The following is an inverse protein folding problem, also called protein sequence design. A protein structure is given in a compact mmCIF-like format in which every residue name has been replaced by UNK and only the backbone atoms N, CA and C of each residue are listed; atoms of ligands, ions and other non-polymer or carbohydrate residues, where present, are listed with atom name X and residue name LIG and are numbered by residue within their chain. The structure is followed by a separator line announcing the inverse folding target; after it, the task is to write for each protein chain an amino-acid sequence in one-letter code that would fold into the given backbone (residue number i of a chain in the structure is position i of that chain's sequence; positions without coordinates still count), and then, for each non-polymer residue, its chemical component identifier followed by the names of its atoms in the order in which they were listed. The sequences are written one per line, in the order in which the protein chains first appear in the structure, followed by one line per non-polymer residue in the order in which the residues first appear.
data_IF_260329848771
#
_entry.id   IF_260329848771
#
_cell.length_a   1.000
_cell.length_b   1.000
_cell.length_c   1.000
_cell.angle_alpha   90.00
_cell.angle_beta   90.00
_cell.angle_gamma   90.00
#
_symmetry.space_group_name_H-M   'P 1'
#
loop_
_entity.id
_entity.type
_entity.pdbx_description
1 polymer ?
#
# COMPACT_ATOMS: atom_id res chain seq x y z
N UNK A 1 28.06 -6.72 17.22
CA UNK A 1 27.11 -5.79 18.41
C UNK A 1 25.25 -5.56 17.38
N UNK A 2 24.50 -6.33 17.95
CA UNK A 2 23.03 -6.05 17.71
C UNK A 2 22.38 -5.29 18.57
N UNK A 3 22.56 -3.62 18.35
CA UNK A 3 21.30 -3.47 19.47
C UNK A 3 19.81 -3.44 18.98
N UNK A 4 19.24 -4.11 20.09
CA UNK A 4 17.67 -3.89 20.70
C UNK A 4 17.25 -2.69 19.82
N UNK A 5 16.46 -2.60 18.77
CA UNK A 5 15.18 -1.68 18.35
C UNK A 5 16.03 -1.17 17.16
N UNK A 6 16.92 -1.86 16.41
CA UNK A 6 17.22 -1.93 14.52
C UNK A 6 16.46 -2.42 13.58
N UNK A 7 15.90 -1.26 12.60
CA UNK A 7 15.23 -2.00 11.91
C UNK A 7 16.75 -2.72 10.59
N UNK A 8 16.40 -4.04 10.05
CA UNK A 8 17.12 -4.78 9.54
C UNK A 8 16.93 -3.94 8.02
N UNK A 9 16.63 -3.10 7.41
CA UNK A 9 16.08 -2.51 6.11
C UNK A 9 17.45 -2.04 5.99
N UNK A 10 18.15 -1.78 4.53
CA UNK A 10 19.25 -1.38 4.16
C UNK A 10 19.23 -0.39 3.82
N UNK A 11 20.31 0.40 4.08
CA UNK A 11 20.22 2.15 3.82
C UNK A 11 20.34 2.43 2.68
N UNK A 12 19.09 3.16 2.10
CA UNK A 12 18.56 3.93 0.54
C UNK A 12 19.43 4.95 1.09
N UNK A 13 20.37 5.49 -0.37
CA UNK A 13 21.17 6.24 -0.65
C UNK A 13 20.75 7.18 -2.09
N UNK A 14 19.62 8.18 -2.07
CA UNK A 14 19.13 8.65 -3.27
C UNK A 14 19.90 9.97 -3.62
N UNK A 15 21.03 9.92 -4.89
CA UNK A 15 21.80 10.91 -5.47
C UNK A 15 22.38 11.23 -4.58
N UNK A 16 22.98 10.26 -3.21
CA UNK A 16 24.07 10.78 -1.99
C UNK A 16 23.14 11.08 -0.93
N UNK A 17 22.09 11.48 -0.68
CA UNK A 17 21.66 11.28 0.32
C UNK A 17 21.16 10.60 1.29
N UNK A 18 21.01 9.61 2.01
CA UNK A 18 21.01 9.02 3.16
C UNK A 18 19.19 9.44 3.51
N UNK A 19 18.35 8.14 3.29
CA UNK A 19 16.97 8.62 3.12
C UNK A 19 16.24 8.00 4.10
N UNK A 20 15.51 8.81 4.83
CA UNK A 20 14.56 7.97 5.96
C UNK A 20 13.47 6.44 5.01
N UNK A 21 13.59 5.57 5.57
CA UNK A 21 13.25 4.15 4.95
C UNK A 21 12.44 3.57 6.30
N UNK A 22 12.43 3.52 7.38
CA UNK A 22 11.55 3.23 8.38
C UNK A 22 10.06 3.19 7.75
N UNK A 23 9.13 1.57 8.16
CA UNK A 23 7.71 1.77 7.97
C UNK A 23 7.09 2.54 8.50
N UNK A 24 6.13 2.92 8.53
CA UNK A 24 5.23 3.49 9.35
C UNK A 24 4.61 2.55 10.24
N UNK A 25 4.76 2.99 11.76
CA UNK A 25 4.31 2.15 13.07
C UNK A 25 3.08 1.75 13.28
N UNK A 26 2.27 2.11 12.58
CA UNK A 26 0.43 1.89 12.82
C UNK A 26 0.13 0.54 12.72
N UNK A 27 0.74 -0.61 11.62
CA UNK A 27 -0.32 -1.71 12.06
C UNK A 27 1.57 -2.34 12.64
N UNK A 28 1.06 -3.35 13.92
CA UNK A 28 2.22 -3.60 15.21
C UNK A 28 2.20 -5.04 14.59
N UNK A 29 1.57 -5.73 13.55
CA UNK A 29 1.61 -6.79 13.10
C UNK A 29 1.32 -7.95 13.80
N UNK A 30 0.29 -7.44 14.85
CA UNK A 30 -0.68 -8.38 16.08
C UNK A 30 -1.80 -9.18 15.22
N UNK A 31 -1.97 -10.30 15.74
CA UNK A 31 -3.60 -10.97 15.01
C UNK A 31 -4.91 -10.11 15.19
N UNK A 32 -4.78 -9.09 15.97
CA UNK A 32 -6.13 -8.56 16.31
C UNK A 32 -5.88 -7.05 15.41
N UNK A 33 -4.92 -6.80 15.04
CA UNK A 33 -4.82 -5.26 14.37
C UNK A 33 -5.84 -5.00 13.24
N UNK A 34 -6.63 -3.99 13.83
CA UNK A 34 -7.29 -3.54 12.62
C UNK A 34 -6.89 -2.27 11.98
N UNK A 35 -5.48 -2.04 11.52
CA UNK A 35 -5.29 -1.10 11.41
C UNK A 35 -4.18 -1.77 9.53
N UNK A 36 -4.56 -0.53 8.35
CA UNK A 36 -3.50 -1.17 7.62
C UNK A 36 -1.76 -0.61 7.24
N UNK A 37 -1.20 -1.63 6.48
CA UNK A 37 -0.07 -0.81 6.36
C UNK A 37 0.26 0.68 5.34
N UNK A 38 1.01 1.04 5.86
CA UNK A 38 0.82 2.70 5.63
C UNK A 38 2.22 3.01 4.52
N UNK A 39 2.54 1.51 4.29
CA UNK A 39 3.64 1.40 2.98
C UNK A 39 5.14 2.40 3.99
N UNK A 40 6.17 2.03 3.04
CA UNK A 40 6.94 2.55 2.75
C UNK A 40 7.73 3.83 2.54
N UNK A 41 8.20 4.55 2.71
CA UNK A 41 9.05 5.59 1.99
C UNK A 41 9.59 5.54 0.69
N UNK A 42 10.38 4.40 -0.16
CA UNK A 42 11.13 4.35 -1.10
C UNK A 42 9.97 3.98 -1.76
N UNK A 43 9.34 3.52 -1.51
CA UNK A 43 8.30 3.31 -2.45
C UNK A 43 7.41 4.00 -3.28
N UNK A 44 7.88 5.70 -2.71
CA UNK A 44 7.61 6.78 -3.62
C UNK A 44 8.31 7.17 -4.53
N UNK A 45 9.45 6.61 -5.38
CA UNK A 45 9.83 7.32 -6.34
C UNK A 45 9.62 6.38 -7.41
N UNK A 46 9.64 7.41 -8.38
CA UNK A 46 9.13 6.83 -10.16
C UNK A 46 9.66 6.07 -10.39
N UNK A 47 9.66 4.81 -11.14
CA UNK A 47 10.67 3.90 -11.59
C UNK A 47 11.20 4.74 -13.23
N UNK A 48 10.85 5.64 -13.65
CA UNK A 48 11.37 6.27 -14.95
C UNK A 48 12.03 6.74 -14.50
N UNK A 49 12.22 7.73 -13.52
CA UNK A 49 13.58 8.84 -13.52
C UNK A 49 15.07 8.22 -13.03
N UNK A 50 15.28 6.87 -12.36
CA UNK A 50 15.78 5.65 -12.16
C UNK A 50 16.90 5.56 -13.07
N UNK A 51 18.20 5.98 -12.77
CA UNK A 51 18.93 5.47 -13.88
C UNK A 51 20.30 4.32 -13.39
N UNK A 52 20.03 4.16 -12.05
CA UNK A 52 21.21 3.10 -11.73
C UNK A 52 20.18 2.73 -10.25
N UNK A 53 20.05 1.36 -10.14
CA UNK A 53 20.22 1.16 -8.60
C UNK A 53 21.75 0.16 -8.54
N UNK A 54 22.34 0.28 -6.96
CA UNK A 54 23.51 -0.61 -6.79
C UNK A 54 23.43 -1.05 -5.76
N UNK A 55 24.12 -2.08 -4.92
CA UNK A 55 23.47 -2.84 -3.97
C UNK A 55 24.93 -2.70 -3.12
N UNK A 56 25.24 -2.26 -2.34
CA UNK A 56 26.60 -2.46 -1.51
C UNK A 56 26.74 -3.89 -0.95
N UNK A 57 26.99 -4.43 -0.52
CA UNK A 57 27.04 -5.68 0.59
C UNK A 57 28.27 -5.06 1.24
N UNK A 58 28.00 -5.89 2.68
CA UNK A 58 29.05 -6.48 3.43
C UNK A 58 30.13 -4.94 3.95
N UNK A 59 31.40 -5.06 4.30
CA UNK A 59 32.15 -4.26 4.96
C UNK A 59 32.19 -2.79 3.85
N UNK A 60 32.20 -3.17 2.61
CA UNK A 60 32.39 -2.22 1.77
C UNK A 60 30.82 -0.83 1.91
N UNK A 61 30.18 -1.24 2.48
CA UNK A 61 28.76 -0.31 2.64
C UNK A 61 28.79 0.62 4.42
N UNK A 62 29.53 -0.36 5.08
CA UNK A 62 29.58 0.22 6.61
C UNK A 62 30.67 1.79 6.14
N UNK A 63 31.97 1.45 5.50
CA UNK A 63 33.04 2.35 5.55
C UNK A 63 32.85 3.59 4.67
N UNK A 64 31.30 3.37 4.01
CA UNK A 64 31.02 5.21 3.37
C UNK A 64 29.93 5.71 3.92
N UNK A 65 28.91 4.85 4.71
CA UNK A 65 27.48 5.29 5.24
C UNK A 65 27.57 4.82 6.79
N UNK A 66 28.96 4.91 7.46
CA UNK A 66 28.29 4.28 8.71
C UNK A 66 27.47 3.46 9.21
N UNK A 67 27.73 3.57 10.96
CA UNK A 67 26.62 2.27 11.34
C UNK A 67 25.20 1.95 10.55
N UNK A 68 24.50 3.05 9.88
CA UNK A 68 23.23 2.99 9.31
C UNK A 68 23.50 1.66 8.12
N UNK A 69 24.65 1.60 7.40
CA UNK A 69 24.97 0.77 6.31
C UNK A 69 25.51 -0.56 7.13
N UNK A 70 25.15 -1.04 8.30
CA UNK A 70 24.80 -2.54 8.61
C UNK A 70 24.02 -3.13 8.01
N UNK A 71 23.15 -3.47 7.41
CA UNK A 71 22.45 -3.85 7.05
C UNK A 71 22.73 -4.23 5.51
N UNK A 72 23.22 -3.23 4.67
CA UNK A 72 23.86 -3.24 3.83
C UNK A 72 23.16 -1.55 2.69
N UNK A 73 23.81 -0.89 1.72
CA UNK A 73 23.18 -0.10 1.19
C UNK A 73 22.69 -0.07 0.23
N UNK A 74 21.44 0.32 -0.63
CA UNK A 74 20.87 0.23 -1.59
C UNK A 74 21.15 1.78 -2.35
N UNK A 75 22.18 2.06 -3.39
CA UNK A 75 22.16 3.60 -4.02
C UNK A 75 21.40 3.46 -5.11
N UNK A 76 20.56 4.56 -4.67
CA UNK A 76 19.76 5.06 -6.20
C UNK A 76 20.11 6.35 -6.69
N UNK A 77 20.78 6.67 -7.98
CA UNK A 77 20.92 7.49 -8.84
C UNK A 77 19.67 7.79 -9.58
N UNK A 78 18.88 8.75 -9.79
CA UNK A 78 18.25 9.59 -10.73
C UNK A 78 18.73 10.02 -12.10
N UNK A 79 18.01 9.93 -13.33
CA UNK A 79 18.39 10.16 -14.91
C UNK A 79 18.75 11.79 -14.76
N UNK A 80 19.95 11.83 -15.60
CA UNK A 80 20.36 13.27 -15.98
C UNK A 80 20.41 13.72 -17.26
N UNK A 81 20.44 14.90 -17.84
CA UNK A 81 19.98 15.33 -19.04
C UNK A 81 21.21 14.77 -20.31
N UNK A 82 22.48 14.05 -19.77
CA UNK A 82 23.57 13.84 -20.48
C UNK A 82 23.69 13.49 -22.25
N UNK A 83 23.33 14.62 -23.14
CA UNK A 83 23.55 14.54 -24.59
C UNK A 83 21.96 14.68 -25.22
N UNK A 84 21.03 13.90 -24.33
CA UNK A 84 20.04 13.91 -25.31
C UNK A 84 18.89 15.16 -24.76
N UNK A 85 19.35 16.32 -25.58
CA UNK A 85 17.66 16.99 -25.49
C UNK A 85 16.33 16.77 -26.19
N UNK A 86 15.69 16.56 -25.12
CA UNK A 86 13.88 16.45 -25.53
C UNK A 86 13.26 16.36 -24.92
N UNK A 87 11.75 15.70 -25.37
CA UNK A 87 10.96 15.70 -24.36
C UNK A 87 10.61 13.97 -24.21
N UNK A 88 10.92 13.44 -23.68
CA UNK A 88 10.36 11.74 -23.26
C UNK A 88 9.21 11.63 -22.64
N UNK A 89 8.48 10.83 -23.16
CA UNK A 89 6.67 10.42 -22.79
C UNK A 89 6.87 9.19 -22.22
N UNK A 90 6.63 9.03 -21.21
CA UNK A 90 6.13 7.48 -21.23
C UNK A 90 4.60 6.92 -20.91
N UNK A 91 4.02 5.81 -20.72
CA UNK A 91 2.69 5.54 -20.51
C UNK A 91 3.17 4.19 -20.24
N UNK A 92 2.63 3.92 -19.23
CA UNK A 92 2.50 2.37 -18.73
C UNK A 92 1.19 1.72 -18.15
N UNK A 93 0.53 0.74 -18.50
CA UNK A 93 -0.61 0.10 -17.97
C UNK A 93 -0.54 -1.45 -17.33
N UNK A 94 -0.91 -1.55 -16.08
CA UNK A 94 -0.54 -2.24 -15.77
C UNK A 94 -2.33 -3.01 -15.02
N UNK A 95 -2.46 -4.40 -15.63
CA UNK A 95 -3.89 -5.18 -15.08
C UNK A 95 -3.62 -6.29 -13.79
N UNK A 96 -4.61 -6.32 -12.77
CA UNK A 96 -3.91 -6.75 -12.08
C UNK A 96 -4.93 -8.01 -11.24
N UNK A 97 -4.95 -9.29 -10.64
CA UNK A 97 -5.82 -9.88 -10.52
C UNK A 97 -5.06 -10.68 -9.16
N UNK A 98 -5.98 -10.87 -8.18
CA UNK A 98 -5.76 -12.29 -7.71
C UNK A 98 -4.68 -13.23 -7.87
N UNK A 99 -4.18 -13.57 -6.96
CA UNK A 99 -3.23 -14.76 -8.30
C UNK A 99 -3.68 -16.15 -7.17
N UNK A 100 -3.47 -15.95 -5.74
CA UNK A 100 -3.96 -17.21 -4.39
C UNK A 100 -5.39 -17.14 -4.20
N UNK A 101 -5.90 -18.14 -4.59
CA UNK A 101 -7.23 -18.87 -4.28
C UNK A 101 -7.64 -19.94 -3.36
N UNK A 102 -6.49 -19.96 -2.96
CA UNK A 102 -6.17 -21.25 -1.93
C UNK A 102 -7.63 -22.70 -2.34
N UNK A 103 -6.66 -23.21 -2.47
CA UNK A 103 -7.99 -25.01 -2.66
C UNK A 103 -8.81 -25.10 -1.07
N UNK A 104 -10.01 -24.81 -0.99
CA UNK A 104 -10.59 -25.21 -0.29
C UNK A 104 -11.79 -26.24 -0.32
N UNK A 105 -11.97 -27.10 0.70
CA UNK A 105 -13.03 -28.11 1.01
C UNK A 105 -14.05 -27.74 0.09
N UNK A 106 -14.86 -28.14 -0.57
CA UNK A 106 -16.48 -27.88 -1.32
C UNK A 106 -17.27 -29.77 -1.40
N UNK A 107 -16.72 -30.20 0.02
CA UNK A 107 -17.86 -31.27 0.41
C UNK A 107 -18.74 -31.09 1.31
N UNK A 108 -18.40 -30.23 2.71
CA UNK A 108 -19.63 -29.65 3.07
C UNK A 108 -19.71 -28.06 3.33
N UNK A 109 -20.63 -27.88 3.57
CA UNK A 109 -21.05 -26.15 3.80
C UNK A 109 -21.45 -25.72 4.93
N UNK A 110 -22.10 -25.01 4.97
CA UNK A 110 -22.50 -23.67 6.07
C UNK A 110 -23.23 -24.63 7.38
N UNK A 111 -22.54 -24.69 8.37
CA UNK A 111 -23.52 -25.34 9.56
C UNK A 111 -22.55 -25.67 10.55
N UNK A 112 -22.36 -26.70 11.76
CA UNK A 112 -21.76 -27.26 12.72
C UNK A 112 -22.21 -28.36 13.05
N UNK A 113 -21.08 -28.96 13.74
CA UNK A 113 -21.56 -30.76 14.11
C UNK A 113 -22.29 -31.68 12.49
N UNK A 114 -21.86 -31.44 11.66
CA UNK A 114 -22.85 -32.04 10.37
C UNK A 114 -24.00 -31.96 9.95
N UNK A 115 -24.38 -30.81 11.14
CA UNK A 115 -25.93 -30.09 10.67
C UNK A 115 -25.92 -28.93 9.89
N UNK A 116 -27.58 -29.04 9.02
CA UNK A 116 -27.55 -27.71 7.88
C UNK A 116 -28.63 -26.97 9.19
N UNK A 117 -28.15 -25.76 8.72
CA UNK A 117 -29.38 -24.54 9.65
C UNK A 117 -30.61 -24.84 9.18
N UNK A 118 -31.63 -24.92 10.20
CA UNK A 118 -32.75 -24.89 10.15
C UNK A 118 -33.69 -23.43 9.88
N UNK A 119 -32.59 -22.50 10.82
CA UNK A 119 -33.43 -21.13 10.74
C UNK A 119 -32.43 -20.03 10.39
N UNK A 120 -32.91 -18.68 10.01
CA UNK A 120 -32.06 -17.97 9.67
C UNK A 120 -31.02 -17.07 11.26
N UNK A 121 -31.49 -17.15 12.07
CA UNK A 121 -30.62 -16.95 13.45
C UNK A 121 -29.58 -18.22 13.59
N UNK A 122 -30.33 -19.29 13.12
CA UNK A 122 -29.09 -20.49 13.21
C UNK A 122 -28.34 -20.44 12.09
N UNK A 123 -28.23 -19.83 11.00
CA UNK A 123 -27.25 -19.72 10.07
C UNK A 123 -26.27 -18.51 10.37
N UNK A 124 -26.89 -17.95 10.97
CA UNK A 124 -26.28 -16.50 11.15
C UNK A 124 -25.09 -16.38 12.45
N UNK A 125 -25.50 -17.60 13.32
CA UNK A 125 -24.56 -18.23 14.63
C UNK A 125 -23.31 -19.13 13.66
N UNK A 126 -23.37 -19.39 12.93
CA UNK A 126 -22.19 -20.02 11.97
C UNK A 126 -21.49 -19.53 11.30
N UNK A 127 -21.87 -18.42 10.81
CA UNK A 127 -22.29 -17.53 9.61
C UNK A 127 -20.27 -17.51 9.14
N UNK A 128 -19.69 -18.04 9.27
CA UNK A 128 -18.12 -18.55 9.02
C UNK A 128 -17.81 -19.58 8.91
N UNK A 129 -18.75 -20.94 9.36
CA UNK A 129 -18.26 -22.63 9.52
C UNK A 129 -18.73 -23.26 8.18
N UNK A 130 -18.14 -23.67 7.83
CA UNK A 130 -18.54 -25.12 6.58
C UNK A 130 -18.34 -26.42 7.25
N UNK A 131 -18.84 -26.35 8.70
CA UNK A 131 -18.98 -27.87 9.05
C UNK A 131 -19.97 -28.13 9.72
N UNK A 132 -21.12 -28.15 8.53
CA UNK A 132 -22.39 -28.29 8.02
C UNK A 132 -22.39 -29.59 7.37
N UNK A 133 -23.25 -30.29 7.22
CA UNK A 133 -23.93 -31.32 6.30
C UNK A 133 -23.50 -31.39 4.92
N UNK A 134 -23.06 -32.58 4.48
CA UNK A 134 -22.53 -32.67 2.83
C UNK A 134 -23.66 -31.47 1.87
N UNK A 135 -22.70 -30.89 0.93
CA UNK A 135 -23.52 -30.03 0.05
C UNK A 135 -24.17 -31.24 -0.63
N UNK A 136 -25.56 -31.00 -0.73
CA UNK A 136 -26.45 -32.31 -1.93
C UNK A 136 -27.66 -31.57 -2.77
N UNK A 137 -27.50 -29.67 -2.74
CA UNK A 137 -28.39 -28.85 -3.12
C UNK A 137 -29.91 -29.04 -2.45
N UNK A 138 -30.40 -29.67 -1.75
CA UNK A 138 -31.30 -29.44 -0.55
C UNK A 138 -31.42 -28.02 -0.68
N UNK A 139 -32.59 -27.41 -0.13
CA UNK A 139 -33.15 -25.39 0.44
C UNK A 139 -32.42 -25.47 1.70
N UNK A 140 -31.89 -24.38 2.05
CA UNK A 140 -31.19 -24.30 3.45
C UNK A 140 -31.91 -23.05 3.48
N UNK A 141 -31.77 -22.50 4.86
CA UNK A 141 -32.13 -21.15 5.24
C UNK A 141 -30.58 -20.68 4.90
N UNK A 142 -30.77 -19.30 4.99
CA UNK A 142 -29.42 -18.49 5.07
C UNK A 142 -29.75 -17.53 6.30
N UNK A 143 -28.71 -16.59 6.42
CA UNK A 143 -28.55 -15.27 7.48
C UNK A 143 -30.04 -14.24 7.25
N UNK A 144 -30.11 -14.11 6.02
CA UNK A 144 -31.20 -13.45 5.92
C UNK A 144 -32.78 -13.82 5.92
N UNK A 145 -33.03 -15.57 6.14
CA UNK A 145 -33.93 -15.45 6.38
C UNK A 145 -34.79 -16.38 4.65
N UNK A 146 -33.49 -16.53 3.81
CA UNK A 146 -33.89 -16.45 2.42
C UNK A 146 -33.26 -18.04 2.27
N UNK A 147 -34.26 -19.17 1.60
CA UNK A 147 -33.77 -20.16 1.52
C UNK A 147 -33.34 -20.41 0.27
N UNK A 148 -32.37 -21.24 0.34
CA UNK A 148 -31.16 -21.38 -1.09
C UNK A 148 -30.67 -22.69 -1.39
N UNK A 149 -30.06 -22.91 -2.44
CA UNK A 149 -29.43 -24.69 -2.71
C UNK A 149 -28.45 -24.52 -2.17
N UNK A 150 -28.04 -25.48 -0.98
CA UNK A 150 -27.13 -25.74 -0.30
C UNK A 150 -25.92 -26.46 -1.41
N UNK A 151 -25.33 -25.61 -2.08
CA UNK A 151 -23.98 -25.99 -3.02
C UNK A 151 -23.09 -25.02 -2.85
N UNK A 152 -21.55 -25.50 -3.40
CA UNK A 152 -20.37 -25.22 -3.69
C UNK A 152 -20.44 -23.71 -4.30
N UNK A 153 -20.41 -22.99 -3.67
CA UNK A 153 -19.65 -21.75 -3.95
C UNK A 153 -18.44 -21.02 -4.29
N UNK A 154 -17.93 -21.66 -5.61
CA UNK A 154 -16.11 -21.52 -5.86
C UNK A 154 -15.69 -20.38 -6.08
N UNK A 155 -16.34 -19.31 -6.48
CA UNK A 155 -16.29 -18.15 -7.15
C UNK A 155 -16.18 -16.78 -6.53
N UNK A 156 -16.20 -17.37 -4.57
CA UNK A 156 -16.65 -15.79 -3.84
C UNK A 156 -15.55 -14.79 -3.98
N UNK A 157 -14.38 -15.39 -4.10
CA UNK A 157 -12.71 -14.49 -4.41
C UNK A 157 -13.16 -13.44 -5.76
N UNK A 158 -13.47 -14.95 -6.71
CA UNK A 158 -13.44 -13.49 -8.10
C UNK A 158 -14.94 -12.49 -8.00
N UNK A 159 -15.68 -13.11 -7.59
CA UNK A 159 -17.20 -12.49 -7.17
C UNK A 159 -16.79 -10.78 -6.27
N UNK A 160 -16.17 -10.84 -5.43
CA UNK A 160 -15.57 -9.79 -4.42
C UNK A 160 -14.50 -8.78 -5.25
N UNK A 161 -13.42 -9.78 -5.15
CA UNK A 161 -12.70 -8.82 -6.02
C UNK A 161 -12.23 -8.34 -7.42
N UNK A 162 -11.98 -6.93 -7.89
CA UNK A 162 -12.41 -6.71 -8.98
C UNK A 162 -10.49 -6.65 -9.71
N UNK A 163 -10.63 -6.17 -10.99
CA UNK A 163 -9.49 -6.59 -11.79
C UNK A 163 -9.13 -5.01 -11.51
N UNK A 164 -7.57 -4.84 -10.82
CA UNK A 164 -6.80 -4.08 -10.35
C UNK A 164 -6.88 -3.03 -11.78
N UNK A 165 -5.85 -1.98 -11.62
CA UNK A 165 -5.29 -0.96 -13.05
C UNK A 165 -4.28 -0.58 -12.53
N UNK A 166 -2.97 -0.30 -13.03
CA UNK A 166 -2.15 1.01 -12.45
C UNK A 166 -2.18 1.34 -13.91
N UNK A 167 -2.08 2.69 -13.97
CA UNK A 167 -1.91 3.67 -15.51
C UNK A 167 -0.73 4.69 -14.79
N UNK A 168 0.29 4.78 -15.33
CA UNK A 168 1.61 6.04 -14.78
C UNK A 168 1.79 6.56 -16.04
N UNK A 169 1.64 7.83 -16.27
CA UNK A 169 2.29 8.57 -17.24
C UNK A 169 3.19 9.37 -16.97
N UNK A 170 4.37 9.31 -17.61
CA UNK A 170 5.59 10.08 -17.23
C UNK A 170 6.07 11.58 -18.29
N UNK A 171 6.19 12.41 -18.24
CA UNK A 171 6.59 13.29 -19.26
C UNK A 171 8.15 13.86 -18.80
N UNK A 172 8.73 14.15 -19.42
CA UNK A 172 10.16 14.73 -18.91
C UNK A 172 10.79 15.45 -20.02
N UNK A 173 11.17 16.41 -19.83
CA UNK A 173 12.66 17.55 -20.61
C UNK A 173 13.62 17.52 -20.26
N UNK A 174 14.48 17.18 -21.23
CA UNK A 174 16.17 16.99 -21.10
C UNK A 174 16.35 18.45 -21.90
N UNK A 175 17.35 19.00 -21.44
CA UNK A 175 18.19 20.15 -22.15
C UNK A 175 19.55 20.28 -21.47
N UNK A 176 20.49 20.07 -22.48
CA UNK A 176 22.05 20.67 -22.57
C UNK A 176 22.18 21.82 -23.00
N UNK A 177 23.40 22.33 -22.60
CA UNK A 177 23.83 23.96 -22.94
C UNK A 177 25.29 23.57 -22.69
N UNK A 178 26.02 24.93 -22.98
CA UNK A 178 27.48 25.31 -22.85
C UNK A 178 27.89 25.00 -20.95
N UNK A 179 28.76 24.37 -20.99
CA UNK A 179 29.03 24.38 -19.20
C UNK A 179 27.65 23.24 -18.19
N UNK A 180 26.72 22.88 -18.93
CA UNK A 180 25.48 22.30 -17.69
C UNK A 180 24.35 21.28 -19.16
N UNK A 181 23.77 20.84 -18.01
CA UNK A 181 22.63 20.22 -18.84
C UNK A 181 21.42 20.32 -17.32
N UNK A 182 20.33 20.08 -17.56
CA UNK A 182 19.13 20.03 -16.73
C UNK A 182 17.93 19.54 -17.41
N UNK A 183 17.41 18.13 -16.47
CA UNK A 183 15.96 17.24 -16.31
C UNK A 183 14.98 17.96 -15.53
N UNK A 184 13.78 17.85 -16.18
CA UNK A 184 12.88 18.41 -15.28
C UNK A 184 11.72 16.68 -16.05
N UNK A 185 10.99 16.39 -14.71
CA UNK A 185 9.96 15.14 -14.89
C UNK A 185 8.77 15.50 -14.29
N UNK A 186 7.51 15.18 -14.80
CA UNK A 186 6.11 14.87 -13.95
C UNK A 186 5.66 13.85 -14.38
N UNK A 187 5.58 12.72 -13.18
CA UNK A 187 4.81 11.94 -12.57
C UNK A 187 3.56 11.65 -12.92
N UNK A 188 2.35 10.94 -13.24
CA UNK A 188 0.97 10.69 -12.66
C UNK A 188 0.76 8.97 -13.13
N UNK A 189 0.96 8.56 -11.13
CA UNK A 189 -0.13 6.87 -11.31
C UNK A 189 -1.19 7.55 -10.79
N UNK A 190 -2.06 6.58 -10.94
CA UNK A 190 -3.38 6.29 -10.65
C UNK A 190 -3.64 4.79 -10.93
N UNK A 191 -3.50 4.11 -9.30
CA UNK A 191 -3.80 2.98 -9.08
C UNK A 191 -4.82 2.51 -8.53
N UNK A 192 -5.69 1.60 -9.13
CA UNK A 192 -6.98 1.37 -8.68
C UNK A 192 -6.89 -0.14 -8.16
N UNK A 193 -6.97 -0.52 -6.83
CA UNK A 193 -6.74 -2.01 -6.55
C UNK A 193 -7.68 -3.04 -6.57
N UNK A 194 -7.26 -4.21 -6.86
CA UNK A 194 -8.10 -5.25 -6.80
C UNK A 194 -9.21 -5.19 -5.84
N UNK A 195 -9.36 -4.83 -4.33
CA UNK A 195 -10.00 -4.63 -2.84
C UNK A 195 -11.13 -3.50 -3.48
N UNK A 196 -12.68 -3.73 -3.61
CA UNK A 196 -13.44 -2.51 -3.96
C UNK A 196 -13.34 -1.09 -3.21
N UNK A 197 -13.44 -0.25 -3.74
CA UNK A 197 -13.20 0.88 -2.90
C UNK A 197 -11.87 1.72 -2.32
N UNK A 198 -10.42 0.46 -2.30
CA UNK A 198 -9.04 0.98 -2.57
C UNK A 198 -8.28 1.46 -3.81
N UNK A 199 -7.36 2.40 -3.42
CA UNK A 199 -6.39 3.16 -4.61
C UNK A 199 -5.22 4.01 -4.06
N UNK A 200 -4.65 4.10 -4.88
CA UNK A 200 -3.10 5.26 -4.50
C UNK A 200 -3.03 6.31 -5.63
N UNK A 201 -3.62 7.49 -5.69
CA UNK A 201 -3.20 8.16 -7.18
C UNK A 201 -1.42 9.16 -6.42
N UNK A 202 -0.35 9.28 -7.23
CA UNK A 202 0.62 9.62 -6.85
C UNK A 202 0.84 10.81 -7.81
N UNK A 203 1.68 11.85 -7.48
CA UNK A 203 2.11 12.65 -8.49
C UNK A 203 4.05 13.11 -7.74
N UNK A 204 4.91 12.83 -8.58
CA UNK A 204 5.98 13.12 -8.74
C UNK A 204 6.79 13.98 -9.38
N UNK A 205 7.40 14.84 -9.27
CA UNK A 205 7.93 15.74 -9.55
C UNK A 205 10.00 15.83 -9.30
N UNK A 206 10.34 15.41 -10.78
CA UNK A 206 11.99 15.41 -10.58
C UNK A 206 12.49 16.61 -11.22
N UNK A 207 13.50 17.38 -10.62
CA UNK A 207 14.54 17.98 -11.10
C UNK A 207 16.11 17.35 -11.04
N UNK A 208 16.99 17.65 -11.94
CA UNK A 208 18.45 17.40 -12.23
C UNK A 208 19.13 18.42 -12.70
N UNK A 209 19.55 19.62 -12.25
CA UNK A 209 20.45 20.08 -13.11
C UNK A 209 21.98 19.83 -12.30
N UNK A 210 23.14 19.51 -13.25
CA UNK A 210 24.45 19.90 -13.55
C UNK A 210 25.03 20.95 -13.71
N UNK A 211 25.94 22.07 -13.32
CA UNK A 211 26.05 23.33 -14.23
C UNK A 211 27.80 23.62 -13.77
N UNK A 212 28.56 23.56 -14.65
CA UNK A 212 30.16 24.63 -14.23
C UNK A 212 29.81 25.77 -14.92
N UNK A 213 29.66 26.66 -13.79
CA UNK A 213 29.28 28.18 -14.38
C UNK A 213 30.85 28.08 -14.39
N UNK A 214 32.04 28.32 -13.58
CA UNK A 214 33.69 28.08 -13.96
C UNK A 214 34.37 27.03 -14.13
N UNK A 215 35.60 27.05 -15.03
CA UNK A 215 36.42 26.28 -15.16
C UNK A 215 36.65 25.04 -14.30
N UNK A 216 36.69 25.72 -12.82
CA UNK A 216 37.30 24.92 -11.46
C UNK A 216 35.89 24.51 -10.55
N UNK A 217 34.63 24.92 -11.09
CA UNK A 217 33.99 24.75 -10.07
C UNK A 217 32.37 23.97 -10.75
N UNK A 218 31.66 22.86 -9.95
CA UNK A 218 31.34 21.89 -10.64
C UNK A 218 29.88 21.83 -9.57
N UNK A 219 28.38 22.46 -10.10
CA UNK A 219 27.25 22.25 -9.31
C UNK A 219 26.46 21.18 -9.52
N UNK A 220 25.83 20.43 -8.48
CA UNK A 220 24.87 19.27 -8.97
C UNK A 220 23.82 19.77 -7.94
N UNK A 221 22.32 19.75 -8.31
CA UNK A 221 21.71 20.17 -7.96
C UNK A 221 20.37 19.04 -8.32
N UNK A 222 19.75 18.61 -7.13
CA UNK A 222 18.66 17.73 -7.50
C UNK A 222 17.53 17.58 -6.49
N UNK A 223 16.23 17.54 -7.01
CA UNK A 223 15.23 17.58 -6.20
C UNK A 223 13.93 16.46 -6.60
N UNK A 224 13.08 15.85 -5.77
CA UNK A 224 12.03 14.99 -5.78
C UNK A 224 11.06 15.48 -4.86
N UNK A 225 9.72 15.72 -5.50
CA UNK A 225 8.92 16.48 -4.81
C UNK A 225 7.37 15.59 -4.76
N UNK A 226 7.56 14.46 -4.37
CA UNK A 226 6.05 13.65 -4.14
C UNK A 226 4.77 14.05 -3.46
N UNK A 227 3.94 14.09 -4.14
CA UNK A 227 2.14 14.11 -3.82
C UNK A 227 1.80 12.65 -3.48
N UNK A 228 1.45 12.11 -2.78
CA UNK A 228 0.65 10.66 -2.63
C UNK A 228 -0.83 11.02 -2.15
N UNK A 229 -1.99 9.88 -2.36
CA UNK A 229 -3.17 10.30 -2.07
C UNK A 229 -3.24 8.56 -1.93
N UNK A 230 -2.94 7.59 -1.28
CA UNK A 230 -4.07 6.35 -0.57
C UNK A 230 -5.45 6.47 -0.11
N UNK A 231 -6.10 6.30 -1.29
CA UNK A 231 -7.46 6.12 -0.82
C UNK A 231 -8.35 4.37 0.02
N UNK A 232 -8.48 4.52 0.99
CA UNK A 232 -9.28 3.04 2.02
C UNK A 232 -8.35 1.87 1.78
N UNK A 233 -6.74 1.96 2.49
CA UNK A 233 -6.21 1.09 2.51
C UNK A 233 -6.57 0.18 3.04
N UNK A 234 -6.42 -0.76 2.77
CA UNK A 234 -7.16 -2.96 3.24
C UNK A 234 -6.58 -2.76 4.53
N UNK A 235 -7.42 -2.75 5.27
CA UNK A 235 -6.96 -3.55 6.90
C UNK A 235 -6.96 -5.03 6.87
N UNK A 236 -5.63 -5.53 7.42
CA UNK A 236 -5.23 -6.46 8.13
C UNK A 236 -5.06 -7.50 8.81
N UNK A 237 -4.62 -8.45 9.45
CA UNK A 237 -5.00 -9.44 10.72
C UNK A 237 -6.51 -9.94 10.43
N UNK A 238 -6.92 -10.15 11.89
CA UNK A 238 -8.01 -10.63 11.72
C UNK A 238 -8.87 -9.18 12.52
N UNK A 239 -8.64 -8.22 12.07
CA UNK A 239 -9.16 -7.42 12.61
C UNK A 239 -10.68 -6.84 11.93
N UNK A 240 -11.95 -6.55 12.39
CA UNK A 240 -12.99 -5.98 11.67
C UNK A 240 -13.30 -5.62 10.66
N UNK A 241 -12.46 -4.71 10.46
CA UNK A 241 -12.51 -4.28 9.09
C UNK A 241 -11.90 -4.69 7.63
N UNK A 242 -11.47 -6.07 8.12
CA UNK A 242 -10.50 -6.83 7.19
C UNK A 242 -11.51 -7.52 6.42
N UNK A 243 -11.82 -6.94 5.01
CA UNK A 243 -12.67 -7.04 4.17
C UNK A 243 -12.50 -8.38 3.76
N UNK A 244 -10.50 -8.96 3.37
CA UNK A 244 -9.69 -9.73 2.85
C UNK A 244 -10.15 -11.22 3.88
N UNK A 245 -9.85 -10.79 5.30
CA UNK A 245 -9.91 -12.14 5.99
C UNK A 245 -12.03 -12.68 6.01
N UNK A 246 -12.62 -11.65 5.93
CA UNK A 246 -14.34 -11.88 5.55
C UNK A 246 -14.22 -12.51 4.60
N UNK A 247 -13.98 -12.73 3.50
CA UNK A 247 -14.32 -13.26 2.09
C UNK A 247 -13.68 -14.27 1.99
N UNK A 248 -12.29 -14.84 2.59
CA UNK A 248 -11.71 -15.86 2.80
C UNK A 248 -12.26 -17.04 3.44
N UNK A 249 -13.18 -16.78 4.38
CA UNK A 249 -13.39 -17.59 5.45
C UNK A 249 -14.90 -17.44 5.26
N UNK A 250 -15.18 -17.28 4.46
CA UNK A 250 -17.60 -17.08 3.75
C UNK A 250 -16.95 -18.76 4.07
N UNK A 251 -18.63 -19.45 4.50
CA UNK A 251 -18.85 -20.49 4.27
C UNK A 251 -19.12 -21.36 2.78
N UNK A 252 -18.22 -22.25 2.32
CA UNK A 252 -18.26 -22.53 0.74
C UNK A 252 -19.49 -23.09 0.64
N UNK A 253 -20.75 -22.69 1.38
CA UNK A 253 -22.33 -22.99 0.51
C UNK A 253 -23.02 -21.56 0.57
N UNK A 254 -22.35 -20.30 0.94
CA UNK A 254 -22.91 -18.82 0.57
C UNK A 254 -21.91 -18.46 -0.16
N UNK A 255 -22.82 -17.78 -0.93
CA UNK A 255 -22.29 -17.03 -1.66
C UNK A 255 -22.14 -15.67 -1.50
N UNK A 256 -21.18 -14.66 -1.79
CA UNK A 256 -20.42 -13.75 -1.13
C UNK A 256 -21.18 -12.45 -1.91
N UNK A 257 -21.84 -12.74 -3.16
CA UNK A 257 -22.96 -11.83 -3.41
C UNK A 257 -24.29 -11.35 -2.74
N UNK A 258 -24.58 -12.99 -1.99
CA UNK A 258 -25.74 -12.36 -1.27
C UNK A 258 -25.42 -10.87 0.13
N UNK A 259 -24.22 -11.18 0.37
CA UNK A 259 -23.88 -9.86 1.67
C UNK A 259 -24.00 -8.24 1.15
N UNK A 260 -24.11 -8.38 -0.55
CA UNK A 260 -23.67 -6.73 -1.02
C UNK A 260 -25.28 -6.32 -1.00
N UNK A 261 -26.08 -5.48 -1.01
CA UNK A 261 -24.59 -4.07 -0.31
C UNK A 261 -23.40 -3.86 0.65
N UNK A 262 -23.63 -4.73 1.68
CA UNK A 262 -23.25 -4.16 2.74
C UNK A 262 -23.77 -4.33 3.89
N UNK A 263 -25.22 -2.74 3.59
CA UNK A 263 -26.05 -2.18 4.47
C UNK A 263 -27.53 -2.12 4.74
N UNK A 264 -27.98 -2.10 5.82
CA UNK A 264 -29.22 -2.29 5.91
C UNK A 264 -29.49 -0.92 5.72
N UNK A 265 -30.80 -0.72 5.02
CA UNK A 265 -31.59 0.38 4.59
C UNK A 265 -31.28 1.83 5.78
N UNK A 266 -31.34 1.16 6.89
CA UNK A 266 -30.96 2.76 8.02
C UNK A 266 -29.60 3.00 8.11
N UNK A 267 -28.34 2.06 7.10
CA UNK A 267 -26.57 2.40 7.03
C UNK A 267 -26.00 1.22 7.93
N UNK A 268 -26.75 1.15 8.69
CA UNK A 268 -26.15 -0.49 9.97
C UNK A 268 -25.47 -1.03 8.97
N UNK A 269 -24.66 -1.97 9.66
CA UNK A 269 -23.96 -3.39 8.79
C UNK A 269 -25.15 -4.52 8.69
N UNK A 270 -24.98 -5.05 7.86
CA UNK A 270 -25.92 -6.45 7.19
C UNK A 270 -25.13 -7.78 8.05
N UNK A 271 -25.31 -7.61 8.77
CA UNK A 271 -24.39 -8.78 9.87
C UNK A 271 -25.00 -10.07 9.52
N UNK A 272 -24.44 -10.74 9.03
CA UNK A 272 -24.10 -12.32 8.23
C UNK A 272 -23.65 -13.51 9.72
N UNK A 273 -22.96 -13.07 10.40
CA UNK A 273 -22.29 -13.67 11.33
C UNK A 273 -22.85 -12.93 12.71
N UNK A 274 -23.48 -13.38 13.52
CA UNK A 274 -23.75 -13.22 14.88
C UNK A 274 -22.92 -13.81 15.69
N UNK A 275 -22.54 -15.17 15.12
CA UNK A 275 -21.70 -16.16 16.11
C UNK A 275 -20.10 -15.66 16.76
N UNK A 276 -19.90 -14.40 15.61
CA UNK A 276 -18.36 -13.51 15.42
C UNK A 276 -18.88 -11.99 15.09
N UNK A 277 -19.51 -11.39 15.76
CA UNK A 277 -19.81 -9.93 15.67
C UNK A 277 -18.46 -9.11 14.77
N UNK A 278 -17.24 -9.98 15.02
CA UNK A 278 -16.12 -8.82 14.32
C UNK A 278 -16.20 -9.30 13.24
N UNK A 279 -16.60 -10.22 12.43
CA UNK A 279 -16.75 -10.48 11.17
C UNK A 279 -17.70 -10.04 10.54
N UNK A 280 -17.15 -8.46 10.55
CA UNK A 280 -17.67 -7.69 9.80
C UNK A 280 -18.30 -8.07 7.82
N UNK A 281 -19.14 -7.92 7.03
CA UNK A 281 -19.80 -8.01 6.14
C UNK A 281 -18.33 -6.96 4.95
N UNK A 282 -18.13 -8.22 3.92
CA UNK A 282 -17.22 -7.71 3.47
C UNK A 282 -17.36 -6.55 2.32
N UNK A 283 -18.59 -6.59 2.12
CA UNK A 283 -18.74 -5.43 1.48
C UNK A 283 -18.48 -3.62 2.52
N UNK A 284 -19.14 -4.26 3.72
CA UNK A 284 -19.50 -2.99 4.64
C UNK A 284 -18.10 -2.46 4.80
N UNK A 285 -17.09 -3.86 5.36
CA UNK A 285 -16.07 -2.98 5.36
C UNK A 285 -15.33 -2.61 4.14
N UNK A 286 -15.51 -3.12 3.13
CA UNK A 286 -14.50 -2.48 1.95
C UNK A 286 -15.20 -0.67 1.85
N UNK A 287 -16.49 -0.29 2.23
CA UNK A 287 -17.04 0.88 1.44
C UNK A 287 -17.32 1.90 2.65
N UNK A 288 -17.55 1.22 3.90
CA UNK A 288 -18.22 1.73 5.57
C UNK A 288 -16.78 2.43 6.19
N UNK A 289 -15.63 1.55 6.18
CA UNK A 289 -14.61 1.86 6.54
C UNK A 289 -13.54 3.16 6.11
N UNK A 290 -13.38 3.92 6.78
CA UNK A 290 -12.14 4.84 5.79
C UNK A 290 -10.69 4.53 6.51
N UNK A 291 -9.67 4.58 5.60
CA UNK A 291 -9.03 4.49 5.56
C UNK A 291 -7.79 5.19 4.84
N UNK A 292 -7.85 6.10 4.80
CA UNK A 292 -6.99 7.26 4.10
C UNK A 292 -5.75 7.79 5.15
N UNK A 293 -4.69 8.07 3.39
CA UNK A 293 -3.48 8.46 3.61
C UNK A 293 -2.88 9.80 2.99
N UNK A 294 -2.59 11.03 3.17
CA UNK A 294 -1.87 11.90 2.13
C UNK A 294 -0.45 12.27 2.49
N UNK A 295 0.77 11.99 1.93
CA UNK A 295 2.00 12.29 2.09
C UNK A 295 2.12 13.32 1.03
N UNK A 296 3.13 14.16 1.40
CA UNK A 296 3.72 15.22 1.01
C UNK A 296 5.23 15.79 1.53
N UNK A 297 6.01 14.96 0.08
CA UNK A 297 7.73 14.59 0.38
C UNK A 297 8.65 15.82 -0.46
N UNK A 298 9.67 15.90 -0.02
CA UNK A 298 10.49 16.91 -0.63
C UNK A 298 11.85 16.00 -0.28
N UNK A 299 12.48 15.32 -1.42
CA UNK A 299 13.61 14.88 -1.16
C UNK A 299 14.97 16.33 -2.02
N UNK A 300 16.06 16.65 -1.56
CA UNK A 300 16.56 17.25 -2.34
C UNK A 300 18.24 17.09 -1.59
N UNK A 301 19.37 18.17 -2.72
CA UNK A 301 20.64 17.89 -2.21
C UNK A 301 21.28 18.70 -3.37
N UNK A 302 22.28 19.87 -2.81
CA UNK A 302 22.98 19.93 -3.58
C UNK A 302 24.36 19.96 -3.97
N UNK A 303 25.49 19.64 -4.44
CA UNK A 303 26.57 19.35 -4.71
C UNK A 303 27.56 20.52 -4.86
N UNK A 304 28.44 21.05 -4.54
CA UNK A 304 29.45 21.86 -4.99
C UNK A 304 30.66 21.23 -5.04
N UNK A 305 31.77 21.11 -6.04
CA UNK A 305 32.80 20.71 -6.54
C UNK A 305 33.49 21.84 -7.03
N UNK A 306 34.92 21.78 -6.08
CA UNK A 306 36.11 22.95 -6.97
C UNK A 306 37.15 22.07 -6.76
N UNK A 307 37.59 22.23 -8.47
CA UNK A 307 38.62 20.73 -8.56
C UNK A 307 40.01 22.01 -9.02
N UNK A 308 41.12 22.02 -8.49
CA UNK A 308 42.43 22.89 -8.78
C UNK A 308 43.41 21.94 -10.30
N UNK A 309 44.06 22.88 -10.80
CA UNK A 309 44.56 22.38 -11.71
C UNK A 309 45.14 21.06 -11.53
N UNK A 310 46.13 20.84 -9.99
CA UNK A 310 47.05 19.63 -10.08
C UNK A 310 46.43 18.38 -9.34
N UNK A 311 44.66 18.47 -9.60
CA UNK A 311 43.74 17.35 -9.74
C UNK A 311 43.42 17.28 -8.46
N UNK A 312 43.12 18.09 -7.62
CA UNK A 312 42.81 18.49 -5.97
C UNK A 312 42.21 18.34 -6.03
N UNK A 313 40.78 18.58 -5.45
CA UNK A 313 39.63 19.09 -5.33
C UNK A 313 38.86 18.60 -4.05
N UNK A 314 38.10 19.68 -3.35
CA UNK A 314 37.36 19.99 -2.14
C UNK A 314 35.72 19.96 -2.54
N UNK A 315 35.03 18.76 -2.17
CA UNK A 315 33.57 18.95 -2.66
C UNK A 315 32.79 19.36 -0.75
N UNK A 316 31.74 20.15 -1.17
CA UNK A 316 30.60 20.26 -0.12
C UNK A 316 29.09 19.35 -0.68
N UNK A 317 28.69 18.71 0.16
CA UNK A 317 27.64 18.27 -0.47
C UNK A 317 26.69 18.55 1.07
N UNK A 318 24.87 19.28 0.89
CA UNK A 318 23.87 19.19 1.57
C UNK A 318 22.48 18.56 1.02
N UNK A 319 21.92 18.11 2.13
CA UNK A 319 21.10 17.78 1.39
C UNK A 319 19.69 17.34 2.14
N UNK A 320 18.48 17.40 2.14
CA UNK A 320 16.96 17.33 2.69
C UNK A 320 16.66 16.92 2.05
N UNK A 321 16.16 15.46 3.50
CA UNK A 321 14.61 14.72 3.54
C UNK A 321 13.52 15.73 4.26
N UNK A 322 12.26 15.40 4.05
CA UNK A 322 11.34 15.95 5.03
C UNK A 322 9.92 15.88 4.07
N UNK A 323 9.19 15.36 5.19
CA UNK A 323 7.95 14.78 4.55
C UNK A 323 6.72 15.25 5.79
N UNK A 324 5.35 15.43 5.54
CA UNK A 324 4.18 15.31 6.16
C UNK A 324 2.92 14.31 5.73
N UNK A 325 2.82 13.63 6.77
CA UNK A 325 2.01 12.41 6.56
C UNK A 325 0.83 12.51 6.92
N UNK A 326 -0.55 12.76 6.69
CA UNK A 326 -2.41 12.53 7.37
C UNK A 326 -2.61 11.53 7.25
N UNK A 327 -2.93 11.03 8.37
CA UNK A 327 -4.24 9.77 8.49
C UNK A 327 -5.44 9.95 8.57
N UNK A 328 -6.31 9.77 7.92
CA UNK A 328 -7.50 9.69 8.33
C UNK A 328 -8.01 8.45 8.43
N UNK A 329 -8.70 7.99 9.60
CA UNK A 329 -9.15 6.51 9.98
C UNK A 329 -10.60 6.75 10.64
N UNK A 330 -11.57 6.36 10.03
CA UNK A 330 -13.21 6.22 10.64
C UNK A 330 -13.36 4.20 10.69
N UNK A 331 -13.94 4.39 11.85
CA UNK A 331 -14.81 2.99 12.37
C UNK A 331 -16.02 3.56 11.86
N UNK A 332 -17.27 2.87 10.83
CA UNK A 332 -18.39 3.11 11.03
C UNK A 332 -19.30 2.84 12.17
N UNK A 333 -20.08 3.93 12.56
CA UNK A 333 -20.98 3.24 13.85
C UNK A 333 -21.93 2.09 13.21
N UNK A 334 -23.18 1.03 13.82
CA UNK A 334 -23.80 0.09 13.17
C UNK A 334 -22.93 -0.95 12.66
N UNK A 335 -22.31 -1.03 12.92
CA UNK A 335 -21.04 -2.56 12.93
C UNK A 335 -22.27 -3.68 13.88
N UNK A 336 -21.94 -4.73 13.66
CA UNK A 336 -22.75 -6.02 14.39
C UNK A 336 -21.65 -6.09 15.79
N UNK A 337 -20.61 -5.14 15.97
CA UNK A 337 -19.99 -5.25 16.95
C UNK A 337 -19.86 -4.01 18.10
N UNK A 338 -20.09 -2.73 17.11
CA UNK A 338 -20.58 -1.82 17.69
C UNK A 338 -22.20 -0.93 17.25
N UNK A 339 -22.91 -1.85 17.97
CA UNK A 339 -24.18 -0.93 17.43
C UNK A 339 -24.72 -0.17 17.55
N UNK A 340 -23.75 0.96 18.25
CA UNK A 340 -24.58 2.35 19.00
C UNK A 340 -23.69 3.37 19.11
N UNK A 341 -22.38 2.91 18.98
CA UNK A 341 -21.03 4.00 19.32
C UNK A 341 -19.85 4.45 17.78
N UNK A 342 -20.03 5.97 17.61
CA UNK A 342 -19.23 6.50 16.46
C UNK A 342 -17.99 6.41 17.13
N UNK A 343 -16.71 5.68 16.74
CA UNK A 343 -15.08 6.15 17.04
C UNK A 343 -14.52 6.85 15.80
N UNK A 344 -14.63 8.00 15.56
CA UNK A 344 -13.75 9.01 14.54
C UNK A 344 -11.96 8.73 15.96
N UNK A 345 -11.03 8.41 15.42
CA UNK A 345 -10.27 8.57 15.89
C UNK A 345 -9.11 9.60 15.09
N UNK A 346 -8.65 10.54 15.46
CA UNK A 346 -7.77 11.48 14.54
C UNK A 346 -6.68 11.01 15.08
N UNK A 347 -5.48 10.48 14.77
CA UNK A 347 -3.84 10.40 15.32
C UNK A 347 -3.25 11.35 14.69
N UNK A 348 -3.24 12.33 14.99
CA UNK A 348 -1.75 13.42 14.41
C UNK A 348 -0.56 12.42 15.25
N UNK A 349 0.36 12.07 14.36
CA UNK A 349 1.83 12.31 14.62
C UNK A 349 2.17 12.95 14.28
N UNK A 350 3.04 13.52 15.04
CA UNK A 350 3.81 15.11 14.79
C UNK A 350 4.96 14.46 13.91
N UNK A 351 5.32 15.42 13.37
CA UNK A 351 6.52 15.32 12.59
C UNK A 351 7.92 15.27 13.09
N UNK A 352 9.12 14.25 13.49
CA UNK A 352 10.16 13.83 14.35
C UNK A 352 11.19 14.62 13.06
#
# INVERSE_FOLDING_TARGET
MSSLNQTNQPLYVINGVPVESQPSTANSGSQYDNSPDLGDPISNINPDDIETISVLKGAAASALYGYRAKAGVILITTKSARGNDGIEFNSNFVAEKIYNLTDWQYEYGQGANNTKPTTAVGAAQVGNSSWGGKLDGSSVVQFDGTSRPYVAQKDNLQNFYRTGSSLTNTLAFNKSFDGGSIRFSASDLSNRAVVPNSGLDRQTFNFTGTFNPYKHLSLDARANYILEQAHNRPILADGAGNANFNVIFLPTSLDVRTLAPGTNPDGTELVYNTGNPYNTNPYFAAHNFVNNTTRERLLSNVTARYTLDNGLFLQGRVGRDSYTDRYTSVTPSGTGYLPGAESSSFRPILPT
#
